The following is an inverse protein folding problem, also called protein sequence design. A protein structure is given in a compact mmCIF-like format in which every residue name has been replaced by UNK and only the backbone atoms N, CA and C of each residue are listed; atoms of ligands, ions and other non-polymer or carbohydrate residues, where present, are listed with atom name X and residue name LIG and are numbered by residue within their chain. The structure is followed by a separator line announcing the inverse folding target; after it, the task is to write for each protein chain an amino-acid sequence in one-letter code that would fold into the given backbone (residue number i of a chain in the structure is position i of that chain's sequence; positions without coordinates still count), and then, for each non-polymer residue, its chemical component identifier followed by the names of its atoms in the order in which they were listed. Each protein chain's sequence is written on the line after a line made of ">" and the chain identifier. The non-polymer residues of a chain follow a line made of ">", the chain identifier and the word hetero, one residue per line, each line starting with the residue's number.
data_IF_900040058551
#
_entry.id   IF_900040058551
#
_cell.length_a   1.000
_cell.length_b   1.000
_cell.length_c   1.000
_cell.angle_alpha   90.00
_cell.angle_beta   90.00
_cell.angle_gamma   90.00
#
_symmetry.space_group_name_H-M   'P 1'
#
loop_
_entity.id
_entity.type
_entity.pdbx_description
1 polymer ?
#
# COMPACT_ATOMS: atom_id res chain seq x y z
N UNK A 1 35.13 -13.93 13.72
CA UNK A 1 34.23 -13.84 12.65
C UNK A 1 33.09 -13.79 12.40
N UNK A 2 33.27 -12.63 11.31
CA UNK A 2 31.61 -11.64 11.14
C UNK A 2 30.40 -12.84 10.40
N UNK A 3 29.64 -13.14 10.88
CA UNK A 3 28.71 -13.80 10.14
C UNK A 3 28.79 -13.14 9.63
N UNK A 4 28.55 -13.59 8.20
CA UNK A 4 28.08 -13.58 6.46
C UNK A 4 26.74 -14.00 6.47
N UNK A 5 25.86 -13.21 6.52
CA UNK A 5 24.37 -13.64 5.78
C UNK A 5 24.29 -13.92 4.28
N UNK A 6 24.34 -14.67 3.94
CA UNK A 6 24.08 -15.50 2.14
C UNK A 6 22.45 -15.18 1.75
N UNK A 7 22.52 -14.85 1.79
CA UNK A 7 20.72 -14.81 0.78
C UNK A 7 21.00 -15.44 -0.97
N UNK A 8 20.38 -16.65 -0.52
CA UNK A 8 19.97 -17.41 -1.80
C UNK A 8 19.03 -17.00 -2.38
N UNK A 9 19.16 -16.69 -4.17
CA UNK A 9 18.01 -16.81 -4.87
C UNK A 9 17.70 -18.18 -5.42
N UNK A 10 15.86 -18.32 -5.79
CA UNK A 10 16.31 -18.96 -6.50
C UNK A 10 17.01 -19.33 -7.86
N UNK A 11 16.97 -20.15 -8.44
CA UNK A 11 17.85 -20.39 -9.20
C UNK A 11 17.46 -21.44 -10.04
N UNK A 12 17.08 -21.55 -11.56
CA UNK A 12 16.71 -22.59 -12.66
C UNK A 12 17.67 -23.56 -12.39
N UNK A 13 17.47 -24.78 -12.96
CA UNK A 13 18.16 -25.65 -13.05
C UNK A 13 19.83 -25.33 -14.37
N UNK A 14 19.60 -24.23 -14.57
CA UNK A 14 20.60 -23.80 -15.55
C UNK A 14 21.34 -23.19 -14.48
N UNK A 15 20.86 -22.77 -13.98
CA UNK A 15 22.09 -21.55 -12.65
C UNK A 15 21.32 -20.33 -13.15
N UNK A 16 20.12 -19.77 -13.61
CA UNK A 16 19.53 -18.57 -13.87
C UNK A 16 18.84 -17.88 -12.46
N UNK A 17 18.75 -16.67 -12.26
CA UNK A 17 17.88 -16.19 -11.18
C UNK A 17 16.83 -16.11 -11.92
N UNK A 18 15.59 -16.57 -11.39
CA UNK A 18 14.15 -16.55 -12.23
C UNK A 18 13.70 -15.00 -10.97
N UNK A 19 13.46 -13.91 -11.37
CA UNK A 19 12.71 -13.00 -10.77
C UNK A 19 11.94 -12.42 -11.87
N UNK A 20 10.30 -12.28 -10.88
CA UNK A 20 9.56 -12.01 -12.29
C UNK A 20 9.88 -10.40 -12.60
N UNK A 21 9.45 -10.34 -13.91
CA UNK A 21 9.78 -9.61 -14.36
C UNK A 21 11.11 -9.31 -14.96
N UNK A 22 12.23 -9.67 -14.52
CA UNK A 22 13.69 -9.85 -15.45
C UNK A 22 13.99 -10.02 -17.09
N UNK A 23 14.78 -9.48 -17.83
CA UNK A 23 14.54 -10.30 -19.06
C UNK A 23 16.17 -11.17 -19.00
N UNK A 24 15.88 -12.33 -19.54
CA UNK A 24 16.60 -13.39 -20.26
C UNK A 24 18.19 -13.33 -20.36
N UNK A 25 18.53 -12.02 -19.55
CA UNK A 25 20.15 -11.81 -19.88
C UNK A 25 21.24 -11.52 -18.81
N UNK A 26 20.46 -11.73 -17.53
CA UNK A 26 21.05 -11.24 -16.10
C UNK A 26 21.81 -12.80 -16.00
N UNK A 27 23.16 -13.43 -16.04
CA UNK A 27 23.93 -13.87 -15.73
C UNK A 27 24.43 -13.89 -14.33
N UNK A 28 24.07 -14.20 -12.97
CA UNK A 28 24.70 -14.01 -11.91
C UNK A 28 25.17 -15.10 -11.25
N UNK A 29 26.43 -15.28 -12.17
CA UNK A 29 27.77 -16.58 -11.89
C UNK A 29 28.26 -16.19 -10.54
N UNK A 30 28.26 -15.27 -9.84
CA UNK A 30 28.76 -15.33 -8.67
C UNK A 30 28.15 -14.32 -7.83
N UNK A 31 28.35 -14.68 -5.65
CA UNK A 31 27.81 -13.79 -5.32
C UNK A 31 28.65 -12.11 -4.91
N UNK A 32 28.45 -11.50 -5.43
CA UNK A 32 28.92 -10.03 -5.29
C UNK A 32 28.71 -9.43 -3.79
N UNK A 33 29.80 -8.47 -3.45
CA UNK A 33 29.57 -8.03 -2.45
C UNK A 33 29.10 -6.61 -2.72
N UNK A 34 28.47 -5.88 -1.62
CA UNK A 34 27.81 -4.65 -1.28
C UNK A 34 28.31 -4.21 -0.29
N UNK A 35 28.41 -2.96 -0.25
CA UNK A 35 29.48 -2.14 1.08
C UNK A 35 28.38 -0.91 1.43
N UNK A 36 27.62 -0.50 2.51
CA UNK A 36 26.92 0.35 2.94
C UNK A 36 27.62 1.85 2.41
N UNK A 37 28.72 2.09 2.12
CA UNK A 37 29.54 3.11 1.98
C UNK A 37 29.08 4.10 0.80
N UNK A 38 28.77 2.69 -0.06
CA UNK A 38 28.76 2.86 -1.82
C UNK A 38 27.59 1.95 -2.58
N UNK A 39 26.56 1.42 -1.64
CA UNK A 39 25.29 0.77 -1.96
C UNK A 39 23.93 1.50 -1.67
N UNK A 40 23.05 2.16 -2.75
CA UNK A 40 21.56 2.18 -2.39
C UNK A 40 20.63 1.27 -2.75
N UNK A 41 19.63 0.32 -1.96
CA UNK A 41 18.85 -0.21 -1.95
C UNK A 41 17.58 -0.17 -2.46
N UNK A 42 17.32 -0.44 -3.50
CA UNK A 42 15.46 -0.13 -4.34
C UNK A 42 14.92 -1.25 -3.99
N UNK A 43 14.81 -1.73 -2.63
CA UNK A 43 13.82 -2.24 -2.10
C UNK A 43 12.46 -2.16 -2.62
N UNK A 44 11.85 -3.48 -3.57
CA UNK A 44 10.96 -2.98 -4.39
C UNK A 44 9.53 -4.16 -4.17
N UNK A 45 8.71 -4.58 -3.51
CA UNK A 45 7.53 -5.94 -3.82
C UNK A 45 7.65 -6.57 -1.98
N UNK A 46 8.50 -5.04 -1.33
CA UNK A 46 8.17 -5.93 0.18
C UNK A 46 6.32 -5.74 0.58
N UNK A 47 5.74 -6.83 0.17
CA UNK A 47 4.74 -6.58 0.61
C UNK A 47 4.20 -7.40 1.91
N UNK A 48 3.30 -7.10 2.12
CA UNK A 48 3.04 -6.73 3.61
C UNK A 48 2.43 -8.20 4.27
N UNK A 49 2.45 -9.20 3.70
CA UNK A 49 1.67 -9.97 4.05
C UNK A 49 2.97 -11.56 4.36
N UNK A 50 2.39 -12.60 6.02
CA UNK A 50 2.46 -13.29 6.03
C UNK A 50 2.16 -14.47 4.92
N UNK A 51 1.01 -13.80 4.12
CA UNK A 51 0.59 -15.27 3.47
C UNK A 51 1.20 -15.39 2.37
N UNK A 52 2.08 -14.05 1.72
CA UNK A 52 2.29 -14.20 0.29
C UNK A 52 4.32 -14.47 0.50
N UNK A 53 4.69 -15.38 1.43
CA UNK A 53 5.83 -15.58 1.37
C UNK A 53 7.10 -14.59 1.73
N UNK A 54 6.57 -13.11 1.87
CA UNK A 54 7.61 -11.52 1.50
C UNK A 54 8.04 -11.34 3.17
N UNK A 55 7.38 -12.18 4.15
CA UNK A 55 8.57 -12.07 5.15
C UNK A 55 9.89 -12.02 5.01
N UNK A 56 10.29 -13.11 4.77
CA UNK A 56 11.64 -13.50 4.33
C UNK A 56 12.36 -12.08 3.58
N UNK A 57 11.90 -11.82 2.63
CA UNK A 57 12.09 -10.50 2.21
C UNK A 57 12.23 -8.87 3.02
N UNK A 58 11.17 -8.88 3.61
CA UNK A 58 10.83 -7.95 4.89
C UNK A 58 12.20 -8.14 6.05
N UNK A 59 12.46 -9.44 6.68
CA UNK A 59 13.77 -9.66 7.19
C UNK A 59 15.09 -9.52 6.46
N UNK A 60 15.07 -9.80 5.70
CA UNK A 60 16.36 -9.56 4.55
C UNK A 60 16.42 -7.85 4.46
N UNK A 61 15.58 -6.64 4.45
CA UNK A 61 16.05 -5.88 4.02
C UNK A 61 15.65 -5.03 5.82
N UNK A 62 15.19 -5.64 6.72
CA UNK A 62 15.89 -4.99 7.91
C UNK A 62 17.06 -5.09 8.46
N UNK A 63 17.66 -6.51 7.59
CA UNK A 63 19.00 -6.55 8.67
C UNK A 63 20.09 -5.72 7.53
N UNK A 64 19.32 -5.56 5.96
CA UNK A 64 20.52 -4.49 5.54
C UNK A 64 20.16 -3.19 5.90
N UNK A 65 19.23 -2.54 6.62
CA UNK A 65 19.52 -1.45 7.48
C UNK A 65 20.27 -1.70 8.42
N UNK A 66 19.86 -2.12 9.32
CA UNK A 66 20.59 -2.44 10.76
C UNK A 66 22.08 -2.97 10.30
N UNK A 67 22.49 -3.02 8.95
CA UNK A 67 24.27 -2.99 8.86
C UNK A 67 24.38 -1.64 7.99
N UNK A 68 23.79 -0.74 8.57
CA UNK A 68 23.85 0.76 8.03
C UNK A 68 23.30 0.79 6.32
N UNK A 69 22.77 -0.13 5.41
CA UNK A 69 22.46 0.23 4.12
C UNK A 69 21.58 1.30 3.89
N UNK A 70 21.42 2.59 2.89
CA UNK A 70 20.03 2.91 2.54
C UNK A 70 19.16 2.26 2.12
N UNK A 71 18.07 1.89 2.28
CA UNK A 71 17.18 0.90 1.30
C UNK A 71 15.99 2.72 0.67
N UNK A 72 15.42 2.16 -0.33
CA UNK A 72 14.34 3.32 -1.11
C UNK A 72 13.40 2.40 -1.34
N UNK A 73 11.83 2.63 -0.50
CA UNK A 73 12.07 3.13 0.77
C UNK A 73 12.77 2.07 2.23
N UNK A 74 12.50 2.77 2.96
CA UNK A 74 12.62 2.29 4.38
C UNK A 74 11.52 1.31 4.81
N UNK A 75 11.94 -0.25 5.58
CA UNK A 75 10.95 -0.62 5.99
C UNK A 75 10.02 -0.86 6.15
N UNK A 76 10.03 0.29 7.42
CA UNK A 76 8.21 0.98 8.46
C UNK A 76 8.03 1.69 7.61
N UNK A 77 8.58 2.67 6.28
CA UNK A 77 8.08 3.25 5.42
C UNK A 77 6.44 2.35 4.04
N UNK A 78 7.28 0.86 4.22
CA UNK A 78 7.00 0.32 3.34
C UNK A 78 5.72 -0.76 3.95
N UNK A 79 5.79 -1.04 5.75
CA UNK A 79 4.66 -1.41 6.27
C UNK A 79 3.60 -0.18 6.88
N UNK A 80 3.97 1.24 6.91
CA UNK A 80 2.88 1.51 7.35
C UNK A 80 1.75 2.36 5.52
N UNK A 81 2.96 1.96 4.18
CA UNK A 81 2.22 1.96 3.32
C UNK A 81 1.43 1.54 2.84
N UNK A 82 1.49 0.06 3.22
CA UNK A 82 1.13 -1.40 2.85
C UNK A 82 -0.15 -1.62 3.78
N UNK A 83 -0.01 -1.31 4.51
CA UNK A 83 -1.56 -1.57 5.61
C UNK A 83 -2.30 0.02 6.02
N UNK A 84 -3.46 -0.16 5.59
CA UNK A 84 -4.29 1.25 5.35
C UNK A 84 -4.73 1.43 6.49
N UNK A 85 -4.55 0.66 7.73
CA UNK A 85 -5.02 1.04 8.66
C UNK A 85 -4.00 1.60 9.62
N UNK A 86 -2.85 1.36 9.22
CA UNK A 86 -1.48 2.00 10.01
C UNK A 86 -0.98 3.05 9.56
N UNK A 87 -1.36 3.04 7.72
CA UNK A 87 -0.99 4.46 7.40
C UNK A 87 -2.42 5.78 7.84
N UNK A 88 -3.78 4.98 8.08
CA UNK A 88 -5.04 6.03 9.03
C UNK A 88 -4.45 6.52 9.86
N UNK A 89 -3.93 5.66 10.91
CA UNK A 89 -3.18 5.99 12.55
C UNK A 89 -2.37 7.21 12.22
N UNK A 90 -0.95 6.91 11.00
CA UNK A 90 0.42 7.62 11.07
C UNK A 90 -0.51 8.94 10.65
N UNK A 91 -1.35 9.40 9.49
CA UNK A 91 -1.80 10.61 9.17
C UNK A 91 -2.72 11.26 10.17
N UNK A 92 -3.63 10.32 11.27
CA UNK A 92 -4.41 10.97 12.18
C UNK A 92 -3.02 11.84 13.23
N UNK A 93 -2.17 11.08 13.15
CA UNK A 93 -1.47 11.52 14.38
C UNK A 93 -0.30 12.43 14.06
N UNK A 94 -0.70 13.00 12.43
CA UNK A 94 0.34 14.03 12.01
C UNK A 94 -0.73 15.65 11.39
N UNK A 95 -1.72 15.00 11.72
CA UNK A 95 -3.02 16.48 11.48
C UNK A 95 -3.39 15.81 9.90
N UNK A 96 -2.80 15.17 9.35
CA UNK A 96 -3.16 15.11 7.71
C UNK A 96 -4.59 14.51 7.29
N UNK A 97 -5.27 15.02 6.86
CA UNK A 97 -6.53 14.89 6.53
C UNK A 97 -7.14 13.41 6.15
N UNK A 98 -8.03 12.71 6.64
CA UNK A 98 -8.41 11.55 5.56
C UNK A 98 -9.76 11.50 5.63
N UNK A 99 -10.68 10.54 4.98
CA UNK A 99 -11.84 10.32 5.14
C UNK A 99 -11.86 9.30 6.55
N UNK A 100 -13.31 9.55 7.29
CA UNK A 100 -13.72 9.20 8.10
C UNK A 100 -13.69 7.53 8.18
N UNK A 101 -12.61 6.84 8.74
CA UNK A 101 -12.63 5.34 8.47
C UNK A 101 -12.79 4.48 10.17
N UNK A 102 -13.31 3.59 10.49
CA UNK A 102 -13.36 2.56 10.91
C UNK A 102 -13.00 1.06 10.63
N UNK A 103 -12.10 0.70 11.78
CA UNK A 103 -12.00 -0.39 12.00
C UNK A 103 -12.89 -1.24 12.32
N UNK A 104 -13.05 -2.87 11.48
CA UNK A 104 -14.07 -3.70 11.94
C UNK A 104 -13.90 -5.24 11.67
N UNK A 105 -13.51 -5.69 12.72
CA UNK A 105 -12.89 -7.34 13.02
C UNK A 105 -13.76 -8.11 13.62
N UNK A 106 -15.08 -7.70 13.49
CA UNK A 106 -16.13 -8.95 13.40
C UNK A 106 -17.38 -8.79 13.05
N UNK A 107 -18.25 -9.28 12.04
CA UNK A 107 -19.51 -8.68 11.68
C UNK A 107 -20.77 -7.91 12.86
N UNK A 108 -20.71 -8.53 14.38
CA UNK A 108 -21.24 -7.85 15.20
C UNK A 108 -20.50 -5.79 15.33
N UNK A 109 -19.70 -5.78 15.10
CA UNK A 109 -19.12 -4.71 14.48
C UNK A 109 -19.75 -3.55 13.96
N UNK A 110 -20.30 -4.48 12.76
CA UNK A 110 -20.83 -3.91 11.72
C UNK A 110 -21.54 -2.22 11.82
N UNK A 111 -22.51 -2.65 12.41
CA UNK A 111 -23.43 -1.74 12.97
C UNK A 111 -23.20 -0.44 13.27
N UNK A 112 -22.12 -0.81 14.76
CA UNK A 112 -21.82 0.46 15.47
C UNK A 112 -20.67 0.89 14.27
N UNK A 113 -19.69 0.51 13.32
CA UNK A 113 -19.05 0.67 12.45
C UNK A 113 -19.74 2.34 11.93
N UNK A 114 -21.02 1.40 10.92
CA UNK A 114 -21.54 2.32 10.53
C UNK A 114 -22.44 3.50 11.46
N UNK A 115 -22.77 3.24 12.65
CA UNK A 115 -23.60 3.94 13.39
C UNK A 115 -22.61 5.61 13.66
N UNK A 116 -20.93 5.16 13.59
CA UNK A 116 -20.06 6.16 13.80
C UNK A 116 -19.86 6.78 12.72
N UNK A 117 -19.68 6.36 11.58
CA UNK A 117 -19.80 7.49 10.15
C UNK A 117 -21.26 7.61 9.77
N UNK A 118 -22.16 8.02 11.16
CA UNK A 118 -23.60 8.76 11.02
C UNK A 118 -24.74 7.65 10.02
N UNK A 119 -24.38 6.56 10.32
CA UNK A 119 -25.29 5.98 9.04
C UNK A 119 -25.55 6.44 7.64
N UNK A 120 -24.76 7.11 6.55
CA UNK A 120 -24.51 7.61 5.83
C UNK A 120 -24.31 6.90 4.70
N UNK A 121 -25.17 6.10 3.99
CA UNK A 121 -24.51 5.42 2.85
C UNK A 121 -24.71 5.96 1.75
N UNK A 122 -24.28 6.00 0.56
CA UNK A 122 -22.95 4.59 0.15
C UNK A 122 -21.94 4.56 1.19
N UNK A 123 -21.30 3.83 1.72
CA UNK A 123 -20.21 3.84 1.93
C UNK A 123 -18.95 2.69 1.45
N UNK A 124 -17.66 2.99 1.71
CA UNK A 124 -16.60 2.31 1.32
C UNK A 124 -16.18 0.73 2.12
N UNK A 125 -16.02 -0.01 1.67
CA UNK A 125 -15.54 -1.24 2.62
C UNK A 125 -14.19 -1.67 1.70
N UNK A 126 -12.85 -1.62 2.67
CA UNK A 126 -11.78 -1.96 1.80
C UNK A 126 -11.44 -2.77 3.19
N UNK A 127 -10.25 -3.86 2.59
CA UNK A 127 -9.26 -4.76 2.93
C UNK A 127 -7.64 -3.64 3.65
N UNK A 128 -7.28 -4.15 5.04
CA UNK A 128 -6.90 -3.31 5.62
C UNK A 128 -5.64 -3.67 4.62
N UNK A 129 -4.85 -4.79 3.97
CA UNK A 129 -4.03 -5.08 3.59
C UNK A 129 -4.76 -5.73 1.82
N UNK A 130 -4.25 -5.03 0.94
CA UNK A 130 -4.37 -5.20 -0.59
C UNK A 130 -3.96 -3.84 -1.39
N UNK A 131 -3.86 -4.07 -2.87
CA UNK A 131 -3.57 -2.98 -3.90
C UNK A 131 -4.47 -2.91 -5.21
N UNK A 132 -4.20 -2.40 -6.15
CA UNK A 132 -5.07 -1.95 -7.59
C UNK A 132 -6.33 -2.11 -7.55
N UNK A 133 -7.21 -1.48 -5.77
CA UNK A 133 -8.55 -1.71 -6.16
C UNK A 133 -9.41 -2.83 -5.70
N UNK A 134 -8.53 -4.09 -5.50
CA UNK A 134 -9.04 -4.97 -5.27
C UNK A 134 -9.58 -5.31 -3.56
N UNK A 135 -10.66 -5.68 -3.19
CA UNK A 135 -11.18 -5.70 -2.02
C UNK A 135 -11.35 -4.11 -1.70
N UNK A 136 -11.50 -3.13 -2.59
CA UNK A 136 -12.61 -2.21 -2.17
C UNK A 136 -13.98 -2.39 -3.05
N UNK A 137 -15.40 -2.42 -2.10
CA UNK A 137 -16.36 -2.84 -2.14
C UNK A 137 -16.90 -1.66 -1.61
N UNK A 138 -18.42 -1.45 -2.96
CA UNK A 138 -18.94 -0.12 -2.21
C UNK A 138 -20.49 -1.02 -1.56
N UNK A 139 -20.64 -0.53 -0.32
CA UNK A 139 -22.13 -0.44 0.47
C UNK A 139 -22.83 0.59 0.60
N UNK A 140 -23.97 -0.05 0.22
CA UNK A 140 -25.10 0.52 0.02
C UNK A 140 -25.73 0.66 0.95
N UNK A 141 -26.04 -0.24 2.21
CA UNK A 141 -27.16 -0.21 3.02
C UNK A 141 -26.18 -1.40 4.12
N UNK A 142 -26.79 -1.16 5.47
CA UNK A 142 -26.57 -2.30 6.56
C UNK A 142 -26.87 -3.74 5.90
N UNK A 143 -27.86 -3.99 5.39
CA UNK A 143 -27.70 -5.63 5.17
C UNK A 143 -26.32 -5.44 4.05
N UNK A 144 -26.11 -4.94 3.07
CA UNK A 144 -25.27 -5.50 2.46
C UNK A 144 -23.89 -5.33 3.34
N UNK A 145 -23.24 -4.17 3.88
CA UNK A 145 -22.57 -4.39 5.07
C UNK A 145 -22.32 -5.87 5.54
N UNK A 146 -23.12 -5.92 6.24
CA UNK A 146 -23.50 -7.47 7.10
C UNK A 146 -22.71 -8.77 6.19
N UNK A 147 -23.33 -8.97 5.03
CA UNK A 147 -23.41 -10.13 4.11
C UNK A 147 -21.65 -9.89 3.64
N UNK A 148 -21.37 -9.17 3.46
CA UNK A 148 -19.82 -8.89 2.68
C UNK A 148 -19.39 -9.17 3.71
N UNK A 149 -19.54 -8.49 5.06
CA UNK A 149 -18.25 -8.90 5.98
C UNK A 149 -18.01 -10.65 6.50
N UNK A 150 -19.24 -10.60 6.87
CA UNK A 150 -19.58 -11.98 6.69
C UNK A 150 -18.64 -13.29 5.68
N UNK A 151 -18.98 -12.93 4.58
CA UNK A 151 -18.34 -13.59 3.44
C UNK A 151 -17.05 -13.00 3.42
N UNK A 152 -16.27 -12.35 3.80
CA UNK A 152 -15.12 -12.05 3.66
C UNK A 152 -14.09 -12.54 5.02
N UNK A 153 -15.15 -12.42 6.25
CA UNK A 153 -14.73 -13.86 7.24
C UNK A 153 -14.91 -15.06 7.29
N UNK A 154 -15.53 -15.41 6.31
CA UNK A 154 -15.26 -16.89 5.78
C UNK A 154 -14.21 -17.63 5.26
N UNK A 155 -14.00 -16.76 4.07
CA UNK A 155 -12.90 -16.88 3.64
C UNK A 155 -11.25 -17.07 4.48
N UNK A 156 -11.55 -16.12 5.27
CA UNK A 156 -10.20 -15.54 6.01
C UNK A 156 -10.68 -14.51 7.27
N UNK A 157 -11.15 -15.64 8.62
CA UNK A 157 -11.35 -15.46 9.87
C UNK A 157 -10.79 -14.11 10.70
N UNK A 158 -9.43 -13.83 10.19
CA UNK A 158 -8.75 -12.72 10.34
C UNK A 158 -8.34 -11.77 9.59
N UNK A 159 -8.94 -11.36 8.63
CA UNK A 159 -9.46 -10.32 7.70
C UNK A 159 -9.57 -9.16 8.59
N UNK A 160 -8.86 -8.24 8.68
CA UNK A 160 -9.31 -7.17 8.56
C UNK A 160 -9.71 -5.89 7.91
N UNK A 161 -10.86 -5.12 8.21
CA UNK A 161 -11.82 -4.51 6.66
C UNK A 161 -11.80 -2.95 8.12
N UNK A 162 -11.55 -2.32 6.92
CA UNK A 162 -11.93 -0.81 7.19
C UNK A 162 -13.44 -0.45 6.67
N UNK A 163 -14.03 0.49 7.11
CA UNK A 163 -15.43 1.13 6.24
C UNK A 163 -15.31 2.28 6.52
N UNK A 164 -15.37 2.78 5.30
CA UNK A 164 -15.16 4.89 5.26
C UNK A 164 -16.24 5.23 4.66
N UNK A 165 -16.42 6.46 5.14
CA UNK A 165 -17.49 7.03 4.33
C UNK A 165 -16.97 7.69 2.72
N UNK A 166 -17.87 7.29 2.52
CA UNK A 166 -17.68 7.70 0.79
C UNK A 166 -18.01 9.18 0.12
N UNK A 167 -16.44 9.24 -0.57
CA UNK A 167 -16.30 10.96 -0.51
C UNK A 167 -16.57 10.67 -2.44
N UNK A 168 -17.77 11.33 -2.30
CA UNK A 168 -17.94 11.81 -4.00
C UNK A 168 -17.02 13.14 -4.52
N UNK A 169 -16.13 11.91 -5.77
CA UNK A 169 -15.18 13.18 -6.45
C UNK A 169 -15.26 11.97 -7.72
N UNK A 170 -15.01 13.51 -9.00
CA UNK A 170 -14.98 12.86 -10.38
C UNK A 170 -13.41 12.76 -10.83
N UNK A 171 -12.59 12.85 -9.55
CA UNK A 171 -11.15 12.32 -10.20
C UNK A 171 -10.14 12.44 -8.75
N UNK A 172 -9.47 11.61 -8.81
CA UNK A 172 -8.62 11.99 -7.75
C UNK A 172 -6.60 12.06 -8.45
N UNK A 173 -6.19 13.13 -7.51
CA UNK A 173 -4.56 13.19 -8.06
C UNK A 173 -3.80 12.52 -7.27
N UNK A 174 -2.95 11.95 -8.02
CA UNK A 174 -1.62 11.02 -8.02
C UNK A 174 -0.51 12.49 -7.74
N UNK A 175 0.28 12.59 -6.60
CA UNK A 175 1.81 12.71 -6.37
C UNK A 175 2.61 11.89 -6.45
N UNK A 176 3.77 12.45 -6.98
CA UNK A 176 5.12 11.91 -6.79
C UNK A 176 5.72 12.74 -6.44
N UNK A 177 6.39 12.12 -5.06
CA UNK A 177 7.28 13.00 -4.30
C UNK A 177 8.86 12.37 -3.97
N UNK A 178 9.93 12.55 -4.07
CA UNK A 178 11.39 12.13 -3.82
C UNK A 178 11.99 13.32 -2.52
N UNK A 179 12.75 13.20 -2.31
CA UNK A 179 13.82 13.32 -0.81
C UNK A 179 12.91 14.82 -0.68
N UNK A 180 11.61 14.77 -0.50
CA UNK A 180 11.22 16.17 -0.12
C UNK A 180 10.70 16.58 -1.05
N UNK A 181 10.75 16.79 -2.64
CA UNK A 181 10.49 17.56 -3.52
C UNK A 181 9.26 16.85 -4.59
N UNK A 182 8.63 17.63 -4.76
CA UNK A 182 7.17 17.57 -5.84
C UNK A 182 7.64 16.74 -6.89
N UNK A 183 8.21 15.92 -7.99
CA UNK A 183 8.35 15.74 -9.09
C UNK A 183 7.19 15.87 -10.02
N UNK A 184 6.25 15.46 -9.80
CA UNK A 184 4.81 15.60 -10.74
C UNK A 184 3.79 14.94 -10.08
N UNK A 185 2.52 16.30 -10.19
CA UNK A 185 1.12 15.24 -10.29
C UNK A 185 0.42 14.91 -11.97
N UNK A 186 -0.26 13.91 -11.65
CA UNK A 186 -1.21 13.35 -12.14
C UNK A 186 -2.92 13.56 -11.86
N UNK A 187 -3.57 13.57 -12.92
CA UNK A 187 -5.28 13.74 -12.32
C UNK A 187 -5.67 12.80 -12.78
N UNK A 188 -6.50 11.48 -12.47
CA UNK A 188 -6.91 10.24 -12.67
C UNK A 188 -8.37 10.27 -12.82
N UNK A 189 -9.15 10.79 -13.61
CA UNK A 189 -10.46 10.73 -14.06
C UNK A 189 -11.44 9.80 -13.42
N UNK A 190 -12.44 9.49 -12.77
CA UNK A 190 -13.51 8.23 -12.74
C UNK A 190 -14.03 8.33 -14.15
N UNK A 191 -14.00 6.87 -14.32
CA UNK A 191 -14.63 6.77 -16.03
C UNK A 191 -16.41 6.08 -15.45
N UNK A 192 -17.41 6.64 -16.00
CA UNK A 192 -18.09 6.30 -15.98
C UNK A 192 -18.84 5.68 -14.68
N UNK A 193 -20.20 4.91 -14.43
CA UNK A 193 -20.63 4.45 -12.99
C UNK A 193 -19.45 3.48 -12.03
N UNK A 194 -18.35 3.15 -12.18
CA UNK A 194 -16.80 3.12 -11.40
C UNK A 194 -17.03 4.14 -10.58
N UNK A 195 -16.87 3.89 -8.85
CA UNK A 195 -16.58 4.96 -7.83
C UNK A 195 -14.97 4.96 -7.78
N UNK A 196 -14.54 4.49 -8.62
CA UNK A 196 -12.79 4.10 -8.72
C UNK A 196 -12.11 4.64 -9.69
N UNK A 197 -11.05 5.63 -9.51
CA UNK A 197 -9.81 6.24 -10.73
C UNK A 197 -8.83 5.49 -10.82
N UNK A 198 -8.72 4.42 -10.62
CA UNK A 198 -7.61 3.25 -10.93
C UNK A 198 -7.47 3.45 -12.14
N UNK A 199 -6.08 3.28 -12.85
CA UNK A 199 -5.36 3.98 -14.41
C UNK A 199 -5.80 2.35 -15.04
N UNK A 200 -5.91 1.39 -13.91
CA UNK A 200 -6.16 -0.59 -14.64
C UNK A 200 -7.12 -0.29 -14.96
N UNK A 201 -8.31 0.85 -14.43
CA UNK A 201 -10.01 0.72 -14.93
C UNK A 201 -9.99 1.61 -15.97
N UNK A 202 -8.72 2.01 -17.03
CA UNK A 202 -9.04 2.13 -17.94
C UNK A 202 -8.77 4.13 -18.06
N UNK A 203 -9.13 4.70 -16.82
CA UNK A 203 -8.56 6.18 -16.65
C UNK A 203 -7.45 6.54 -17.33
N UNK A 204 -7.55 7.69 -18.52
CA UNK A 204 -6.69 8.50 -18.93
C UNK A 204 -6.00 9.34 -18.17
N UNK A 205 -4.83 9.53 -17.61
CA UNK A 205 -4.26 10.00 -16.62
C UNK A 205 -3.84 11.48 -17.25
N UNK A 206 -4.18 12.69 -16.91
CA UNK A 206 -3.85 14.16 -16.85
C UNK A 206 -2.84 14.79 -16.31
N UNK A 207 -1.86 15.77 -16.98
CA UNK A 207 -1.09 16.50 -15.76
C UNK A 207 -1.57 17.25 -15.30
N UNK A 208 -1.03 17.50 -13.92
CA UNK A 208 -2.01 18.51 -12.86
C UNK A 208 -0.86 19.22 -12.19
N UNK A 209 -1.53 20.83 -12.52
CA UNK A 209 -0.96 21.42 -11.58
C UNK A 209 -1.55 21.72 -9.97
N UNK A 210 -1.12 21.36 -9.28
CA UNK A 210 -0.77 21.12 -7.67
C UNK A 210 -1.43 22.61 -7.41
N UNK A 211 -2.40 23.27 -6.39
CA UNK A 211 -2.75 24.04 -6.01
C UNK A 211 -1.97 24.07 -4.80
N UNK A 212 -1.59 25.36 -3.81
CA UNK A 212 -0.73 25.21 -2.55
C UNK A 212 -0.67 24.09 -1.58
N UNK A 213 -2.79 24.38 -1.20
CA UNK A 213 -2.85 23.28 -0.38
C UNK A 213 -2.45 21.79 -0.86
N UNK A 214 -2.45 21.40 -1.76
CA UNK A 214 -2.45 20.24 -2.45
C UNK A 214 -1.06 19.92 -2.34
N UNK A 215 -0.30 20.68 -2.79
CA UNK A 215 1.44 20.57 -2.58
C UNK A 215 1.78 20.81 -1.23
N UNK A 216 1.29 21.18 0.09
CA UNK A 216 1.61 21.42 1.22
C UNK A 216 1.17 19.57 2.09
N UNK A 217 0.05 19.37 1.15
CA UNK A 217 -0.47 18.53 2.44
C UNK A 217 0.06 17.23 1.67
N UNK A 218 0.32 17.01 0.66
CA UNK A 218 1.30 15.96 -0.07
C UNK A 218 2.39 15.69 0.24
N UNK A 219 3.18 16.55 0.50
CA UNK A 219 4.34 16.81 1.86
C UNK A 219 4.58 16.52 2.61
N UNK A 220 3.53 17.33 3.35
CA UNK A 220 3.09 16.35 4.87
C UNK A 220 2.71 14.80 4.89
N UNK A 221 2.29 14.65 3.87
CA UNK A 221 1.88 13.18 4.38
C UNK A 221 3.17 12.22 3.98
N UNK A 222 4.01 12.88 2.94
CA UNK A 222 5.50 12.15 2.56
C UNK A 222 6.21 11.79 3.84
N UNK A 223 5.95 13.08 3.65
CA UNK A 223 7.32 13.24 5.18
C UNK A 223 6.84 12.41 6.98
N UNK A 224 5.42 11.91 6.82
CA UNK A 224 4.93 11.07 7.90
C UNK A 224 5.04 9.55 8.16
N UNK A 225 5.86 9.05 6.45
CA UNK A 225 5.73 7.76 6.44
C UNK A 225 6.96 7.42 6.51
#
# INVERSE_FOLDING_TARGET
>A
GKNQLVYSFPVDDDGKVELPGMKDDAEYDKPFRINPENTLVMARGIGSTVKTGNLSWRVACLNLENQGYTLINSVICHDICNDKWYNQIVFQQNDIHTPNTVLVRHSEGAEDAAKRLGNKFPMILKTAVGSRGVGVIWIESLKSLHSTIQLLHREDEFVDVLLQEYIKTNYDVRVIIASGKILGAIKRPVIGDDFRSNVSQGSEPESHELTEREAQESLRAAASV
#
